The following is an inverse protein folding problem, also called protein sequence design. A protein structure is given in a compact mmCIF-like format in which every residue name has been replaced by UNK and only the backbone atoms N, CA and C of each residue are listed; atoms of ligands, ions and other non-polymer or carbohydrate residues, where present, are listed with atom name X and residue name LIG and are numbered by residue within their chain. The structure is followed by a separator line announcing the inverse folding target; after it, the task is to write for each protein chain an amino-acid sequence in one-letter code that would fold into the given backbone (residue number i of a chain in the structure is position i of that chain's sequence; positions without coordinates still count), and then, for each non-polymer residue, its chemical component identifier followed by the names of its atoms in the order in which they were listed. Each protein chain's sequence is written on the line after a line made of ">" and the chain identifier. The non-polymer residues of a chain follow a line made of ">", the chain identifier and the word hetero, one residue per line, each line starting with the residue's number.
data_IF_496708886880
#
_entry.id   IF_496708886880
#
_cell.length_a   1.000
_cell.length_b   1.000
_cell.length_c   1.000
_cell.angle_alpha   90.00
_cell.angle_beta   90.00
_cell.angle_gamma   90.00
#
_symmetry.space_group_name_H-M   'P 1'
#
loop_
_entity.id
_entity.type
_entity.pdbx_description
1 polymer ?
#
# COMPACT_ATOMS: atom_id res chain seq x y z
N UNK A 1 5.08 -24.78 12.07
CA UNK A 1 4.86 -24.51 13.81
C UNK A 1 6.42 -24.27 13.69
N UNK A 2 7.74 -24.10 13.73
CA UNK A 2 9.10 -23.42 13.66
C UNK A 2 8.99 -22.07 13.32
N UNK A 3 8.36 -22.13 11.86
CA UNK A 3 8.65 -21.14 10.76
C UNK A 3 7.94 -19.48 11.84
N UNK A 4 6.83 -19.83 12.19
CA UNK A 4 6.23 -18.41 12.98
C UNK A 4 7.01 -17.98 14.37
N UNK A 5 7.45 -19.20 14.66
CA UNK A 5 8.08 -18.40 16.03
C UNK A 5 9.34 -18.04 15.42
N UNK A 6 10.05 -18.22 14.85
CA UNK A 6 11.18 -17.86 14.03
C UNK A 6 10.50 -15.97 13.58
N UNK A 7 9.48 -16.34 12.90
CA UNK A 7 9.78 -14.97 12.61
C UNK A 7 9.11 -13.99 13.77
N UNK A 8 7.99 -14.05 14.97
CA UNK A 8 7.97 -13.54 15.63
C UNK A 8 9.41 -13.12 16.68
N UNK A 9 10.20 -13.71 17.09
CA UNK A 9 11.15 -13.43 17.57
C UNK A 9 12.26 -12.51 17.03
N UNK A 10 12.31 -12.55 15.22
CA UNK A 10 12.86 -11.62 14.94
C UNK A 10 12.31 -10.60 14.82
N UNK A 11 11.26 -10.33 14.61
CA UNK A 11 10.35 -8.96 14.93
C UNK A 11 10.76 -8.70 16.27
N UNK A 12 10.64 -9.41 17.10
CA UNK A 12 10.95 -8.41 18.88
C UNK A 12 12.04 -8.39 18.86
N UNK A 13 12.96 -9.14 18.41
CA UNK A 13 14.57 -8.65 18.67
C UNK A 13 14.86 -7.02 17.51
N UNK A 14 13.87 -6.74 16.66
CA UNK A 14 13.80 -5.76 15.54
C UNK A 14 13.42 -4.66 16.95
N UNK A 15 12.40 -4.98 17.33
CA UNK A 15 11.73 -3.78 18.63
C UNK A 15 12.94 -3.67 19.93
N UNK A 16 13.15 -4.28 19.92
CA UNK A 16 14.44 -4.36 20.80
C UNK A 16 15.77 -3.40 20.62
N UNK A 17 16.18 -3.44 19.26
CA UNK A 17 17.48 -3.15 18.82
C UNK A 17 17.72 -1.78 17.88
N UNK A 18 16.19 -1.86 17.95
CA UNK A 18 16.18 -0.53 16.78
C UNK A 18 15.77 1.10 17.26
N UNK A 19 15.29 0.96 19.12
CA UNK A 19 15.37 2.35 19.70
C UNK A 19 15.96 3.77 20.05
N UNK A 20 17.19 2.81 19.70
CA UNK A 20 18.85 3.63 20.47
C UNK A 20 18.93 4.32 19.16
N UNK A 21 19.28 3.85 17.80
CA UNK A 21 19.40 4.43 16.22
C UNK A 21 18.72 5.91 16.07
N UNK A 22 17.48 5.69 16.29
CA UNK A 22 16.24 6.78 15.83
C UNK A 22 15.88 7.91 16.56
N UNK A 23 16.30 7.98 17.83
CA UNK A 23 16.49 9.17 18.85
C UNK A 23 17.70 9.98 18.25
N UNK A 24 18.86 9.78 17.41
CA UNK A 24 19.42 10.80 17.26
C UNK A 24 19.68 11.35 16.00
N UNK A 25 19.10 10.96 14.85
CA UNK A 25 19.08 11.16 13.10
C UNK A 25 18.21 11.61 12.93
N UNK A 26 17.11 11.97 13.38
CA UNK A 26 16.06 13.16 12.98
C UNK A 26 15.76 14.66 13.82
N UNK A 27 16.80 15.90 13.29
CA UNK A 27 17.03 16.72 14.17
C UNK A 27 16.72 16.97 15.18
N UNK A 28 16.85 17.68 15.94
CA UNK A 28 16.37 17.64 17.52
C UNK A 28 15.28 17.97 18.06
N UNK A 29 14.27 17.22 18.19
CA UNK A 29 12.73 17.74 19.03
C UNK A 29 11.60 17.09 18.49
N UNK A 30 11.93 16.39 17.47
CA UNK A 30 10.79 16.18 16.32
C UNK A 30 9.80 14.67 17.47
N UNK A 31 8.48 15.18 17.37
CA UNK A 31 7.74 14.15 18.23
C UNK A 31 6.99 13.06 17.53
N UNK A 32 6.83 13.99 16.30
CA UNK A 32 5.82 12.98 15.09
C UNK A 32 5.71 13.36 13.67
N UNK A 33 6.47 12.69 13.00
CA UNK A 33 5.83 12.80 11.30
C UNK A 33 4.78 12.50 10.76
N UNK A 34 4.50 13.26 10.22
CA UNK A 34 3.29 13.09 9.17
C UNK A 34 3.46 13.48 7.67
N UNK A 35 2.62 11.93 6.76
CA UNK A 35 3.13 12.51 5.52
C UNK A 35 2.05 11.87 4.49
N UNK A 36 2.55 12.52 3.36
CA UNK A 36 1.06 12.25 2.39
C UNK A 36 1.89 12.09 1.12
N UNK A 37 1.86 10.61 0.32
CA UNK A 37 2.37 10.23 -0.83
C UNK A 37 1.14 10.16 -1.64
N UNK A 38 1.34 10.33 -3.28
CA UNK A 38 0.23 9.90 -4.12
C UNK A 38 1.01 8.94 -5.18
N UNK A 39 0.15 8.22 -5.98
CA UNK A 39 0.76 7.16 -6.68
C UNK A 39 0.76 7.76 -8.26
N UNK A 40 2.23 7.14 -8.20
CA UNK A 40 3.00 7.76 -9.53
C UNK A 40 2.58 6.76 -10.62
N UNK A 41 2.13 5.92 -10.54
CA UNK A 41 2.23 4.71 -10.94
C UNK A 41 1.41 3.41 -10.63
N UNK A 42 0.50 2.75 -11.33
CA UNK A 42 -0.53 1.68 -10.79
C UNK A 42 -0.47 0.57 -11.91
N UNK A 43 0.47 -0.71 -12.15
CA UNK A 43 0.59 -1.42 -12.58
C UNK A 43 -0.77 -3.26 -11.84
N UNK A 44 -1.24 -3.25 -12.90
CA UNK A 44 -2.39 -4.56 -12.65
C UNK A 44 -2.14 -5.69 -12.69
N UNK A 45 -1.52 -6.56 -11.63
CA UNK A 45 -0.67 -7.79 -11.40
C UNK A 45 -1.86 -9.02 -11.77
N UNK A 46 -3.39 -8.77 -11.32
CA UNK A 46 -4.54 -9.66 -11.32
C UNK A 46 -4.97 -10.35 -12.29
N UNK A 47 -6.36 -10.94 -12.26
CA UNK A 47 -6.91 -11.50 -13.64
C UNK A 47 -8.02 -11.43 -13.59
N UNK A 48 -8.53 -11.89 -14.49
CA UNK A 48 -10.16 -12.09 -14.72
C UNK A 48 -10.72 -13.00 -15.14
N UNK A 49 -11.85 -13.44 -15.74
CA UNK A 49 -12.26 -14.69 -16.32
C UNK A 49 -11.55 -14.65 -17.96
N UNK A 50 -11.23 -13.70 -18.75
CA UNK A 50 -10.71 -13.90 -19.49
C UNK A 50 -8.78 -13.92 -19.46
N UNK A 51 -8.56 -13.85 -18.75
CA UNK A 51 -7.02 -13.89 -17.93
C UNK A 51 -6.29 -12.74 -17.05
N UNK A 52 -4.99 -11.77 -17.68
CA UNK A 52 -4.33 -11.02 -16.98
C UNK A 52 -5.32 -9.88 -17.05
N UNK A 53 -5.48 -8.95 -16.73
CA UNK A 53 -5.67 -7.43 -16.36
C UNK A 53 -4.86 -6.85 -17.37
N UNK A 54 -5.29 -5.85 -17.69
CA UNK A 54 -4.51 -4.48 -18.78
C UNK A 54 -4.61 -3.20 -17.46
N UNK A 55 -3.21 -2.74 -17.82
CA UNK A 55 -3.43 -1.83 -16.94
C UNK A 55 -4.48 -0.69 -16.92
N UNK A 56 -4.75 -0.12 -15.94
CA UNK A 56 -6.07 1.18 -15.73
C UNK A 56 -6.04 2.24 -16.27
N UNK A 57 -7.07 2.60 -17.30
CA UNK A 57 -6.96 3.89 -17.91
C UNK A 57 -6.29 5.23 -17.44
N UNK A 58 -7.02 5.29 -15.84
CA UNK A 58 -6.96 6.11 -14.95
C UNK A 58 -6.78 5.67 -13.56
N UNK A 59 -5.68 5.87 -12.74
CA UNK A 59 -5.56 5.71 -11.76
C UNK A 59 -5.48 6.89 -10.48
N UNK A 60 -5.92 7.10 -9.44
CA UNK A 60 -5.46 8.24 -8.11
C UNK A 60 -5.83 8.09 -7.52
N UNK A 61 -5.38 8.71 -5.88
CA UNK A 61 -5.66 8.57 -4.67
C UNK A 61 -4.98 8.82 -3.75
N UNK A 62 -4.03 8.30 -2.66
CA UNK A 62 -3.10 8.64 -1.64
C UNK A 62 -2.63 7.59 -0.64
N UNK A 63 -1.41 7.79 -0.11
CA UNK A 63 -1.14 6.90 1.43
C UNK A 63 -0.50 8.12 2.10
N UNK A 64 -1.21 8.06 3.00
CA UNK A 64 -0.92 8.73 4.70
C UNK A 64 -0.04 8.02 5.57
N UNK A 65 0.75 8.88 6.11
CA UNK A 65 1.93 8.07 7.04
C UNK A 65 1.63 9.10 8.76
N UNK A 66 1.65 8.19 9.16
CA UNK A 66 1.79 8.98 10.55
C UNK A 66 2.57 8.24 11.47
N UNK A 67 3.72 8.90 11.89
CA UNK A 67 5.30 8.36 12.80
C UNK A 67 5.38 8.88 13.58
N UNK A 68 5.15 8.53 14.88
CA UNK A 68 5.99 8.95 16.45
C UNK A 68 7.64 8.80 16.10
N UNK A 69 8.10 9.60 16.50
CA UNK A 69 9.27 10.14 16.20
C UNK A 69 10.57 9.39 17.11
N UNK A 70 9.78 8.95 18.13
CA UNK A 70 10.38 7.98 19.42
C UNK A 70 9.86 6.36 19.10
N UNK A 71 9.28 6.00 18.28
CA UNK A 71 9.36 4.89 17.73
C UNK A 71 9.74 4.34 16.73
N UNK A 72 10.32 2.99 16.43
CA UNK A 72 11.13 2.12 15.45
C UNK A 72 9.56 1.98 14.32
N UNK A 73 8.84 2.90 14.24
CA UNK A 73 7.54 2.34 13.38
C UNK A 73 6.57 3.52 13.18
N UNK A 74 5.97 3.47 11.90
CA UNK A 74 4.88 4.10 11.80
C UNK A 74 3.26 3.36 11.21
N UNK A 75 2.20 4.62 11.20
CA UNK A 75 1.28 3.46 10.47
C UNK A 75 0.98 4.25 9.18
N UNK A 76 0.80 3.20 7.92
CA UNK A 76 -0.01 4.30 6.81
C UNK A 76 -1.32 3.83 6.71
N UNK A 77 -1.99 4.39 5.92
CA UNK A 77 -3.23 4.15 5.60
C UNK A 77 -3.19 4.71 3.82
N UNK A 78 -3.81 3.47 2.84
CA UNK A 78 -3.39 3.84 1.46
C UNK A 78 -5.68 3.67 1.60
N UNK A 79 -5.81 4.60 0.51
CA UNK A 79 -7.00 4.63 -0.43
C UNK A 79 -6.42 4.96 -1.87
N UNK A 80 -6.85 3.92 -2.69
CA UNK A 80 -6.09 4.25 -4.17
C UNK A 80 -7.11 3.38 -5.08
N UNK A 81 -7.82 4.33 -6.15
CA UNK A 81 -8.85 3.36 -6.90
C UNK A 81 -8.13 3.62 -8.08
N UNK A 82 -8.46 2.92 -9.34
CA UNK A 82 -8.34 2.65 -10.79
C UNK A 82 -9.31 2.09 -11.45
N UNK A 83 -9.64 3.16 -12.90
CA UNK A 83 -10.60 2.59 -13.92
C UNK A 83 -10.17 1.95 -14.46
N UNK A 84 -10.99 1.55 -15.16
CA UNK A 84 -11.28 0.59 -16.09
C UNK A 84 -12.18 0.75 -17.10
N UNK A 85 -11.83 1.27 -18.51
CA UNK A 85 -12.56 1.32 -19.71
C UNK A 85 -13.04 0.01 -20.35
N UNK A 86 -14.18 -0.38 -21.00
CA UNK A 86 -14.04 -1.36 -21.99
C UNK A 86 -13.19 -1.78 -23.13
N UNK A 87 -12.88 -0.66 -23.35
CA UNK A 87 -11.24 -1.19 -24.48
C UNK A 87 -10.26 -1.49 -24.10
N UNK A 88 -10.07 -1.47 -22.67
CA UNK A 88 -9.02 -2.07 -22.22
C UNK A 88 -8.90 -3.34 -21.31
N UNK A 89 -10.47 -3.85 -20.96
CA UNK A 89 -11.03 -4.81 -20.06
C UNK A 89 -11.73 -5.35 -20.67
N UNK A 90 -12.08 -6.16 -21.83
CA UNK A 90 -13.34 -7.01 -22.39
C UNK A 90 -14.38 -7.58 -21.54
N UNK A 91 -13.58 -7.93 -20.38
CA UNK A 91 -14.86 -8.50 -19.00
C UNK A 91 -15.53 -7.81 -17.97
N UNK A 92 -14.11 -7.08 -17.38
CA UNK A 92 -14.76 -6.00 -16.52
C UNK A 92 -14.45 -4.50 -16.75
N UNK A 93 -16.06 -3.86 -16.68
CA UNK A 93 -15.80 -2.28 -16.76
C UNK A 93 -16.11 -1.94 -15.80
N UNK A 94 -15.53 -0.63 -14.81
CA UNK A 94 -15.75 -0.20 -13.49
C UNK A 94 -14.64 0.44 -12.66
N UNK A 95 -14.81 0.81 -11.55
CA UNK A 95 -13.34 1.41 -10.84
C UNK A 95 -13.67 0.39 -9.59
N UNK A 96 -12.03 0.08 -9.61
CA UNK A 96 -11.58 -0.60 -8.66
C UNK A 96 -10.90 0.24 -7.18
N UNK A 97 -11.50 -0.18 -5.80
CA UNK A 97 -11.13 0.75 -5.11
C UNK A 97 -9.97 -0.26 -4.19
N UNK A 98 -8.79 0.04 -3.56
CA UNK A 98 -8.38 -0.15 -2.44
C UNK A 98 -7.83 0.33 -1.29
N UNK A 99 -8.64 -0.28 0.02
CA UNK A 99 -8.40 0.32 0.97
C UNK A 99 -7.24 -0.46 2.09
N UNK A 100 -6.59 0.10 2.24
CA UNK A 100 -5.31 -0.22 3.23
C UNK A 100 -4.82 -0.13 3.91
N UNK A 101 -4.75 -0.51 5.50
CA UNK A 101 -4.07 -0.24 6.46
C UNK A 101 -2.54 -1.01 6.83
N UNK A 102 -1.35 -0.47 7.26
CA UNK A 102 -0.33 -0.58 7.00
C UNK A 102 0.64 -0.40 8.14
N UNK A 103 1.52 -1.50 8.68
CA UNK A 103 2.59 -0.99 10.16
C UNK A 103 3.88 -1.13 9.00
N UNK A 104 4.45 0.20 9.02
CA UNK A 104 5.96 0.05 8.42
C UNK A 104 6.96 0.18 9.79
N UNK A 105 7.87 -0.80 9.69
CA UNK A 105 9.14 -0.67 10.28
C UNK A 105 9.94 0.50 9.66
N UNK A 106 10.45 1.49 10.32
CA UNK A 106 11.55 2.20 10.14
C UNK A 106 13.17 1.70 10.73
N UNK A 107 13.67 1.45 9.60
CA UNK A 107 15.23 0.93 8.88
C UNK A 107 16.12 2.27 9.23
N UNK A 108 17.02 2.98 9.81
CA UNK A 108 17.40 3.70 9.01
C UNK A 108 18.82 3.17 7.95
N UNK A 109 19.46 3.96 7.54
CA UNK A 109 20.59 3.80 5.76
C UNK A 109 21.26 5.13 5.91
N UNK A 110 22.15 5.43 7.05
CA UNK A 110 23.32 6.54 7.20
C UNK A 110 21.76 7.45 7.52
N UNK A 111 21.97 8.69 6.42
CA UNK A 111 21.14 9.83 6.51
C UNK A 111 19.89 9.50 6.14
N UNK A 112 19.53 8.75 5.58
CA UNK A 112 18.11 8.38 4.67
C UNK A 112 17.48 7.10 5.65
N UNK A 113 16.42 7.55 5.64
CA UNK A 113 14.93 6.17 6.24
C UNK A 113 14.64 5.26 4.98
N UNK A 114 14.71 3.85 5.68
CA UNK A 114 13.88 2.75 5.03
C UNK A 114 12.75 2.62 5.23
N UNK A 115 11.67 2.22 4.86
CA UNK A 115 10.64 1.72 6.24
C UNK A 115 10.33 0.28 4.82
N UNK A 116 10.15 -0.76 5.53
CA UNK A 116 9.35 -1.46 5.01
C UNK A 116 7.87 -1.95 5.80
N UNK A 117 6.78 -2.46 4.73
CA UNK A 117 5.40 -2.32 5.57
C UNK A 117 4.76 -2.85 5.50
N UNK A 118 4.20 -3.73 6.43
CA UNK A 118 2.78 -5.01 6.19
C UNK A 118 1.71 -4.51 6.65
N UNK A 119 0.26 -4.67 5.63
CA UNK A 119 -0.82 -4.04 5.79
C UNK A 119 -1.94 -5.45 5.41
N UNK A 120 -2.83 -5.08 5.81
CA UNK A 120 -4.46 -5.89 5.20
C UNK A 120 -5.17 -4.76 4.63
N UNK A 121 -5.98 -5.20 3.75
CA UNK A 121 -7.08 -4.57 3.28
C UNK A 121 -8.41 -4.92 2.58
N UNK A 122 -9.37 -3.86 1.71
CA UNK A 122 -9.75 -4.81 0.97
C UNK A 122 -9.98 -3.84 -0.43
N UNK A 123 -10.60 -4.71 -1.29
CA UNK A 123 -10.77 -4.06 -2.67
C UNK A 123 -12.42 -4.62 -2.39
N UNK A 124 -12.74 -3.55 -3.75
CA UNK A 124 -14.35 -2.96 -3.59
C UNK A 124 -13.77 -2.83 -5.18
N UNK A 125 -14.95 -3.47 -6.20
CA UNK A 125 -14.96 -3.40 -7.52
C UNK A 125 -16.55 -2.75 -7.81
N UNK A 126 -16.72 -1.54 -8.26
CA UNK A 126 -18.10 -0.99 -8.87
C UNK A 126 -18.06 -1.16 -10.41
N UNK A 127 -18.92 -1.75 -10.84
CA UNK A 127 -19.02 -2.41 -11.74
C UNK A 127 -20.19 -1.24 -12.47
N UNK A 128 -19.32 -0.88 -13.99
CA UNK A 128 -20.29 -0.15 -14.66
C UNK A 128 -21.87 -0.54 -15.01
N UNK A 129 -21.68 -1.83 -15.17
CA UNK A 129 -22.78 -2.92 -16.18
C UNK A 129 -23.97 -2.94 -14.81
N UNK A 130 -24.66 -2.78 -14.47
CA UNK A 130 -25.76 -2.72 -13.84
C UNK A 130 -26.53 -4.21 -13.78
N UNK A 131 -25.95 -5.48 -14.25
CA UNK A 131 -25.97 -6.69 -14.77
C UNK A 131 -24.67 -7.40 -13.70
N UNK A 132 -23.58 -6.72 -13.87
CA UNK A 132 -22.59 -7.26 -13.29
C UNK A 132 -22.27 -6.87 -11.67
N UNK A 133 -22.03 -7.42 -10.68
CA UNK A 133 -21.66 -7.52 -9.54
C UNK A 133 -20.19 -8.35 -9.43
N UNK A 134 -19.12 -7.83 -8.42
CA UNK A 134 -17.86 -8.47 -8.18
C UNK A 134 -17.84 -7.86 -6.58
N UNK A 135 -18.02 -9.20 -6.01
CA UNK A 135 -17.89 -9.49 -4.33
C UNK A 135 -16.23 -8.53 -3.95
N UNK A 136 -17.01 -8.06 -2.90
CA UNK A 136 -15.60 -7.65 -2.18
C UNK A 136 -14.19 -8.36 -1.91
N UNK A 137 -12.65 -8.28 -1.80
CA UNK A 137 -12.01 -8.57 -1.53
C UNK A 137 -11.08 -8.55 -0.10
N UNK A 138 -10.22 -9.45 0.44
CA UNK A 138 -9.49 -8.63 1.63
C UNK A 138 -8.52 -8.93 0.17
N UNK A 139 -7.43 -8.02 0.85
CA UNK A 139 -5.85 -8.32 0.85
C UNK A 139 -5.28 -7.78 1.60
N UNK A 140 -3.74 -8.63 1.57
CA UNK A 140 -2.51 -8.31 2.07
C UNK A 140 -2.17 -7.28 1.44
N UNK A 141 -0.62 -6.62 2.13
CA UNK A 141 -0.15 -5.29 1.26
C UNK A 141 1.27 -5.84 2.00
N UNK A 142 2.17 -5.22 0.86
CA UNK A 142 3.65 -5.16 1.18
C UNK A 142 3.83 -3.38 0.59
N UNK A 143 5.37 -3.14 1.61
CA UNK A 143 5.76 -1.72 0.34
C UNK A 143 7.28 -1.98 1.22
N UNK A 144 8.02 -0.92 0.01
CA UNK A 144 9.39 -0.88 0.57
C UNK A 144 9.15 1.27 0.76
N UNK A 145 9.79 1.87 1.03
CA UNK A 145 9.92 3.07 0.84
C UNK A 145 11.44 3.57 1.37
N UNK A 146 11.54 4.67 0.59
CA UNK A 146 13.19 5.33 1.06
C UNK A 146 12.18 6.90 1.94
N UNK A 147 13.21 7.08 2.65
CA UNK A 147 12.64 9.05 3.06
C UNK A 147 13.93 9.21 3.08
N UNK A 148 14.32 10.72 2.22
CA UNK A 148 15.25 11.66 3.03
C UNK A 148 15.76 12.13 4.21
N UNK A 149 17.09 12.62 3.86
CA UNK A 149 17.00 13.40 5.21
C UNK A 149 16.35 14.82 5.10
N UNK A 150 15.90 15.54 6.36
CA UNK A 150 15.63 16.80 5.94
C UNK A 150 15.65 17.78 4.74
N UNK A 151 15.27 18.03 3.80
CA UNK A 151 15.86 19.02 2.61
C UNK A 151 15.82 20.77 3.01
N UNK A 152 14.90 20.99 3.85
CA UNK A 152 14.59 22.46 4.04
C UNK A 152 13.65 22.42 5.27
N UNK A 153 14.38 22.86 6.14
CA UNK A 153 13.70 22.84 7.54
C UNK A 153 12.97 21.60 8.04
N UNK A 154 11.79 21.11 8.14
CA UNK A 154 10.99 19.88 8.89
C UNK A 154 10.78 19.04 7.62
N UNK A 155 11.03 19.19 6.68
CA UNK A 155 10.63 18.98 5.11
C UNK A 155 11.14 17.86 4.39
N UNK A 156 10.40 16.65 4.35
CA UNK A 156 11.64 15.06 3.98
C UNK A 156 10.64 14.79 2.70
N UNK A 157 11.00 14.18 1.49
CA UNK A 157 10.47 13.48 0.47
C UNK A 157 10.45 11.88 1.08
N UNK A 158 9.74 11.11 0.60
CA UNK A 158 9.29 9.95 0.51
C UNK A 158 9.23 9.17 -0.82
N UNK A 159 9.87 8.29 -0.93
CA UNK A 159 9.41 6.76 -2.15
C UNK A 159 9.89 6.15 -2.09
N UNK A 160 8.27 5.28 -2.70
CA UNK A 160 8.76 3.58 -2.29
C UNK A 160 7.50 2.93 -3.42
N UNK A 161 7.63 1.55 -3.00
CA UNK A 161 6.71 0.69 -4.01
C UNK A 161 5.44 -0.07 -3.22
N UNK A 162 4.51 0.01 -3.62
CA UNK A 162 3.70 -1.00 -2.54
C UNK A 162 3.33 -2.16 -3.75
N UNK A 163 3.09 -3.44 -2.81
CA UNK A 163 2.69 -4.73 -3.70
C UNK A 163 1.12 -4.54 -2.78
N UNK A 164 -0.20 -5.10 -3.60
CA UNK A 164 -1.06 -5.84 -2.93
C UNK A 164 -1.79 -6.77 -3.85
N UNK A 165 -1.46 -7.70 -2.88
CA UNK A 165 -1.75 -9.37 -2.92
C UNK A 165 -3.69 -9.51 -2.69
N UNK A 166 -4.44 -9.84 -3.40
CA UNK A 166 -6.01 -9.56 -3.27
C UNK A 166 -6.77 -10.89 -3.72
N UNK A 167 -7.53 -11.25 -2.65
CA UNK A 167 -7.44 -12.68 -3.20
C UNK A 167 -9.04 -12.59 -3.81
N UNK A 168 -9.20 -13.74 -5.20
CA UNK A 168 -9.96 -13.70 -5.87
C UNK A 168 -11.32 -13.79 -4.97
N UNK A 169 -12.04 -13.07 -5.83
CA UNK A 169 -13.49 -12.31 -6.23
C UNK A 169 -14.39 -13.00 -7.03
N UNK A 170 -15.86 -13.57 -6.38
CA UNK A 170 -16.68 -13.98 -7.64
C UNK A 170 -17.40 -12.71 -8.31
N UNK A 171 -17.33 -13.01 -9.47
CA UNK A 171 -17.86 -12.45 -10.13
C UNK A 171 -19.19 -12.64 -11.02
N UNK A 172 -20.51 -12.07 -10.61
CA UNK A 172 -21.54 -12.65 -10.76
C UNK A 172 -22.37 -11.93 -11.53
N UNK A 173 -23.16 -12.14 -12.82
CA UNK A 173 -23.86 -11.62 -14.28
C UNK A 173 -25.41 -12.19 -13.82
N UNK A 174 -26.14 -11.12 -13.73
CA UNK A 174 -27.78 -11.59 -13.45
C UNK A 174 -27.64 -12.50 -11.78
N UNK A 175 -26.97 -11.91 -11.23
CA UNK A 175 -26.85 -12.93 -9.75
C UNK A 175 -26.32 -14.07 -10.07
N UNK A 176 -25.80 -14.80 -11.33
CA UNK A 176 -25.04 -16.40 -11.28
C UNK A 176 -23.60 -16.20 -11.25
N UNK A 177 -22.94 -17.28 -10.80
CA UNK A 177 -20.84 -16.63 -11.04
C UNK A 177 -21.03 -16.78 -12.45
N UNK A 178 -20.48 -15.78 -12.85
CA UNK A 178 -19.97 -16.10 -14.03
C UNK A 178 -18.14 -16.14 -14.60
N UNK A 179 -17.05 -15.64 -13.55
CA UNK A 179 -16.10 -16.24 -13.44
C UNK A 179 -15.53 -15.19 -12.18
N UNK A 180 -14.25 -15.05 -11.96
CA UNK A 180 -13.43 -14.98 -10.79
C UNK A 180 -13.22 -13.57 -11.30
N UNK A 181 -12.49 -12.67 -10.22
CA UNK A 181 -11.33 -11.34 -10.44
C UNK A 181 -10.89 -11.43 -9.37
N UNK A 182 -9.10 -10.87 -9.67
CA UNK A 182 -8.03 -11.02 -8.87
C UNK A 182 -8.03 -9.33 -9.03
N UNK A 183 -7.96 -8.21 -7.96
CA UNK A 183 -7.46 -7.18 -7.85
C UNK A 183 -5.49 -6.61 -7.86
N UNK A 184 -4.93 -7.74 -8.05
CA UNK A 184 -3.45 -7.57 -7.39
C UNK A 184 -3.05 -6.47 -7.97
N UNK A 185 -2.32 -5.53 -7.31
CA UNK A 185 -1.55 -4.09 -7.84
C UNK A 185 -0.03 -4.20 -7.61
N UNK A 186 0.65 -3.82 -8.08
CA UNK A 186 1.97 -2.43 -7.73
C UNK A 186 1.96 -1.47 -7.70
N UNK A 187 1.72 -0.51 -6.71
CA UNK A 187 2.03 0.41 -6.62
C UNK A 187 3.24 1.59 -6.40
N UNK A 188 3.61 2.16 -7.12
CA UNK A 188 4.86 3.49 -6.83
C UNK A 188 4.21 4.37 -6.84
N UNK A 189 4.40 5.27 -5.60
CA UNK A 189 4.36 6.55 -4.72
C UNK A 189 5.42 7.43 -4.38
N UNK A 190 5.10 8.41 -4.84
CA UNK A 190 5.65 9.96 -3.99
C UNK A 190 5.50 10.89 -3.31
N UNK A 191 6.14 11.20 -2.41
CA UNK A 191 5.42 12.06 -1.60
C UNK A 191 6.13 13.03 -0.43
N UNK A 192 5.67 13.62 -0.10
CA UNK A 192 6.21 14.33 1.29
C UNK A 192 5.44 14.02 2.58
N UNK A 193 6.87 14.18 3.63
CA UNK A 193 6.91 14.07 5.46
C UNK A 193 7.08 15.17 5.53
N UNK A 194 6.60 15.73 6.88
CA UNK A 194 7.02 16.63 8.06
C UNK A 194 6.96 16.15 9.43
N UNK A 195 8.07 16.73 9.53
CA UNK A 195 8.57 16.29 11.20
C UNK A 195 7.98 17.51 11.88
N UNK A 196 7.71 17.57 13.01
CA UNK A 196 6.97 18.38 14.27
C UNK A 196 8.07 17.86 15.59
#
# INVERSE_FOLDING_TARGET
>A
MKIRKLIVLIVLQLFLFVPIVFANHQGGGSSLVLGIGLPVGFDSTGSNASGSMSDPDSYGGYKLFISPSFLPVALAYSNITADYDKSTNTSVQGTEKHTIYEIVIRVPLGEFGMGIGLGVGTVAFSSDDSTTTVEDSNSTAYSVSLVTPPLVGPVLLVGGLGVIDASDSDVKTNGTKSGTYNASATTPYLGIMLAF
#
